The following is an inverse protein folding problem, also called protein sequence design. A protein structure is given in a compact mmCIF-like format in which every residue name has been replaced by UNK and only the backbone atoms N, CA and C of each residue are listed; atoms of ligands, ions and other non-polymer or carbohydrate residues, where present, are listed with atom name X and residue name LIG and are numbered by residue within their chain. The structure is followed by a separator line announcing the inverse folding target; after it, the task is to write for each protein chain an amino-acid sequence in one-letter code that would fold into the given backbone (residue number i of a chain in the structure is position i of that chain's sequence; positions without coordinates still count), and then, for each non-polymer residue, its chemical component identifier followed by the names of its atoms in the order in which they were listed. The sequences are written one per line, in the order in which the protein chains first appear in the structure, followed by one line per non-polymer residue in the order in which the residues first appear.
data_IF_120158623521
#
_entry.id   IF_120158623521
#
_cell.length_a   1.000
_cell.length_b   1.000
_cell.length_c   1.000
_cell.angle_alpha   90.00
_cell.angle_beta   90.00
_cell.angle_gamma   90.00
#
_symmetry.space_group_name_H-M   'P 1'
#
loop_
_entity.id
_entity.type
_entity.pdbx_description
1 polymer ?
#
# COMPACT_ATOMS: atom_id res chain seq x y z
N UNK A 1 13.68 -14.51 -2.87
CA UNK A 1 12.38 -14.34 -3.03
C UNK A 1 11.81 -13.97 -4.41
N UNK A 2 10.48 -14.86 -4.66
CA UNK A 2 9.62 -14.18 -5.59
C UNK A 2 9.17 -12.96 -5.93
N UNK A 3 9.89 -12.23 -5.92
CA UNK A 3 9.07 -10.77 -6.75
C UNK A 3 8.13 -10.93 -7.49
N UNK A 4 7.59 -12.08 -6.92
CA UNK A 4 5.67 -11.86 -7.37
C UNK A 4 4.61 -11.23 -7.08
N UNK A 5 4.69 -9.61 -7.13
CA UNK A 5 3.79 -8.75 -6.23
C UNK A 5 4.69 -7.55 -5.97
N UNK A 6 5.64 -7.66 -6.47
CA UNK A 6 6.44 -6.42 -6.55
C UNK A 6 5.85 -5.45 -7.37
N UNK A 7 5.03 -4.34 -7.49
CA UNK A 7 4.95 -3.05 -8.78
C UNK A 7 3.29 -3.33 -8.81
N UNK A 8 2.88 -4.25 -8.10
CA UNK A 8 1.20 -4.72 -8.89
C UNK A 8 0.38 -3.26 -8.34
N UNK A 9 0.33 -2.59 -8.84
CA UNK A 9 -0.48 -1.26 -8.55
C UNK A 9 -1.86 -1.39 -8.74
N UNK A 10 -2.93 -1.37 -8.07
CA UNK A 10 -4.30 -1.27 -8.27
C UNK A 10 -4.83 -0.62 -9.13
N UNK A 11 -5.87 -0.76 -9.64
CA UNK A 11 -6.24 -0.07 -11.00
C UNK A 11 -6.89 1.08 -10.87
N UNK A 12 -6.40 2.36 -10.00
CA UNK A 12 -6.28 3.78 -10.07
C UNK A 12 -7.03 4.43 -11.16
N UNK A 13 -7.81 5.24 -11.89
CA UNK A 13 -7.65 6.44 -12.89
C UNK A 13 -6.82 7.35 -12.20
N UNK A 14 -6.37 7.78 -13.11
CA UNK A 14 -5.26 9.37 -13.18
C UNK A 14 -5.88 10.59 -12.27
N UNK A 15 -7.76 10.42 -12.59
CA UNK A 15 -8.40 11.08 -12.36
C UNK A 15 -8.21 10.96 -10.38
N UNK A 16 -8.84 9.38 -10.19
CA UNK A 16 -8.29 9.26 -8.84
C UNK A 16 -7.25 9.42 -7.76
N UNK A 17 -6.22 9.39 -8.72
CA UNK A 17 -4.78 10.11 -7.90
C UNK A 17 -4.70 11.12 -7.85
N UNK A 18 -5.22 12.08 -8.91
CA UNK A 18 -5.15 13.36 -8.73
C UNK A 18 -5.82 13.99 -7.89
N UNK A 19 -6.93 13.22 -7.33
CA UNK A 19 -7.97 13.92 -5.90
C UNK A 19 -7.22 13.62 -4.69
N UNK A 20 -6.60 12.25 -5.09
CA UNK A 20 -6.24 11.80 -3.28
C UNK A 20 -4.71 12.45 -3.43
N UNK A 21 -4.29 13.16 -4.15
CA UNK A 21 -3.16 14.07 -3.90
C UNK A 21 -3.64 15.79 -3.43
N UNK A 22 -4.47 16.44 -4.16
CA UNK A 22 -5.46 17.39 -3.66
C UNK A 22 -5.86 16.97 -2.36
N UNK A 23 -6.72 16.15 -2.08
CA UNK A 23 -6.98 16.27 -0.65
C UNK A 23 -6.34 15.75 0.72
N UNK A 24 -4.86 15.34 0.24
CA UNK A 24 -3.87 14.89 0.98
C UNK A 24 -3.39 16.48 1.14
N UNK A 25 -2.95 16.88 0.36
CA UNK A 25 -2.48 18.19 0.55
C UNK A 25 -3.54 19.39 1.10
N UNK A 26 -4.96 19.51 0.94
CA UNK A 26 -5.79 20.28 1.65
C UNK A 26 -5.81 20.09 3.12
N UNK A 27 -6.05 18.87 3.28
CA UNK A 27 -6.14 17.95 4.71
C UNK A 27 -5.55 18.59 5.22
N UNK A 28 -3.91 19.10 5.20
CA UNK A 28 -2.72 18.86 5.86
C UNK A 28 -3.24 20.25 6.27
N UNK A 29 -3.07 21.27 5.21
CA UNK A 29 -3.36 22.90 5.16
C UNK A 29 -4.18 23.49 5.96
N UNK A 30 -5.33 22.61 6.27
CA UNK A 30 -6.85 22.77 7.08
C UNK A 30 -6.70 22.79 7.98
N UNK A 31 -5.72 21.51 8.65
CA UNK A 31 -5.32 21.28 9.97
C UNK A 31 -4.32 22.40 10.39
N UNK A 32 -3.01 22.71 9.70
CA UNK A 32 -2.33 23.89 9.74
C UNK A 32 -3.35 25.02 10.04
N UNK A 33 -3.84 25.58 9.50
CA UNK A 33 -4.83 26.45 9.48
C UNK A 33 -5.49 26.43 10.74
N UNK A 34 -5.93 25.12 10.78
CA UNK A 34 -7.24 25.47 12.04
C UNK A 34 -6.41 25.23 13.63
N UNK A 35 -4.78 24.66 13.29
CA UNK A 35 -4.03 24.89 14.89
C UNK A 35 -3.77 25.88 15.03
N UNK A 36 -3.29 26.73 13.83
CA UNK A 36 -3.44 28.26 13.96
C UNK A 36 -4.61 29.26 14.69
N UNK A 37 -5.55 29.13 13.74
CA UNK A 37 -7.13 29.07 15.00
C UNK A 37 -7.16 29.35 15.73
N UNK A 38 -6.98 28.00 16.22
CA UNK A 38 -6.98 27.97 17.69
C UNK A 38 -6.10 28.52 18.97
N UNK A 39 -5.05 28.66 18.23
CA UNK A 39 -3.52 29.05 19.03
C UNK A 39 -3.47 30.93 19.12
N UNK A 40 -3.97 31.26 17.62
CA UNK A 40 -4.02 32.67 17.54
C UNK A 40 -5.12 33.66 17.39
N UNK A 41 -6.29 33.05 17.73
CA UNK A 41 -7.30 33.91 17.18
C UNK A 41 -8.59 33.56 18.18
N UNK A 42 -9.24 34.39 18.65
CA UNK A 42 -10.86 33.71 19.12
C UNK A 42 -11.95 33.23 18.46
N UNK A 43 -11.31 32.87 17.09
CA UNK A 43 -12.52 32.43 16.60
C UNK A 43 -12.25 30.53 16.65
N UNK A 44 -12.48 30.22 17.81
CA UNK A 44 -13.04 29.01 18.05
C UNK A 44 -13.53 27.95 17.36
N UNK A 45 -14.90 28.36 16.53
CA UNK A 45 -15.67 27.68 15.86
C UNK A 45 -15.30 27.63 14.45
N UNK A 46 -14.61 28.08 14.23
CA UNK A 46 -13.81 28.33 12.45
C UNK A 46 -12.69 27.51 12.69
N UNK A 47 -12.05 27.17 13.71
CA UNK A 47 -10.99 26.11 13.68
C UNK A 47 -11.11 24.74 13.93
N UNK A 48 -12.28 24.29 14.80
CA UNK A 48 -12.87 23.40 14.52
C UNK A 48 -13.40 22.90 13.18
N UNK A 49 -13.72 23.52 12.40
CA UNK A 49 -15.01 23.46 11.65
C UNK A 49 -13.49 23.13 10.14
N UNK A 50 -12.77 23.71 10.38
CA UNK A 50 -11.37 23.56 9.43
C UNK A 50 -10.75 22.17 10.19
N UNK A 51 -10.41 21.91 10.96
CA UNK A 51 -9.77 20.81 11.58
C UNK A 51 -10.70 19.41 11.19
N UNK A 52 -11.80 19.25 11.83
CA UNK A 52 -12.88 18.60 10.97
C UNK A 52 -13.13 18.25 9.86
N UNK A 53 -12.70 19.76 8.91
CA UNK A 53 -12.67 19.36 7.07
C UNK A 53 -11.61 18.19 6.97
N UNK A 54 -10.28 19.16 7.77
CA UNK A 54 -8.91 18.34 7.23
C UNK A 54 -8.87 16.95 7.64
N UNK A 55 -9.67 16.62 8.95
CA UNK A 55 -9.49 15.12 9.45
C UNK A 55 -10.09 14.08 8.19
N UNK A 56 -11.51 14.91 8.01
CA UNK A 56 -12.20 14.45 7.07
C UNK A 56 -11.73 14.14 5.44
N UNK A 57 -10.92 15.37 4.90
CA UNK A 57 -9.94 15.02 4.00
C UNK A 57 -8.80 13.88 3.65
N UNK A 58 -8.01 13.64 4.82
CA UNK A 58 -7.63 12.75 5.35
C UNK A 58 -7.80 11.33 5.13
N UNK A 59 -9.18 11.22 5.61
CA UNK A 59 -9.69 9.79 5.91
C UNK A 59 -10.10 9.36 4.48
N UNK A 60 -10.54 10.59 4.08
CA UNK A 60 -11.09 9.68 2.35
C UNK A 60 -9.60 10.10 1.21
N UNK A 61 -8.87 10.29 1.68
CA UNK A 61 -7.32 10.00 1.13
C UNK A 61 -6.86 9.12 1.17
N UNK A 62 -6.82 7.90 2.63
CA UNK A 62 -6.97 6.99 2.96
C UNK A 62 -7.63 6.01 2.31
N UNK A 63 -8.66 6.20 2.16
CA UNK A 63 -9.95 5.36 1.51
C UNK A 63 -9.58 4.80 0.23
N UNK A 64 -9.38 6.39 -0.71
CA UNK A 64 -9.13 6.07 -1.74
C UNK A 64 -8.16 5.53 -2.31
N UNK A 65 -6.64 5.43 -1.53
CA UNK A 65 -5.19 4.80 -1.55
C UNK A 65 -5.40 3.39 -0.77
N UNK A 66 -6.21 2.90 -0.15
CA UNK A 66 -6.70 1.58 0.54
C UNK A 66 -7.24 0.98 -1.02
N UNK A 67 -8.08 1.19 -2.20
CA UNK A 67 -8.43 1.00 -3.25
C UNK A 67 -7.54 0.30 -4.29
N UNK A 68 -5.92 1.05 -4.20
CA UNK A 68 -4.84 0.82 -4.37
C UNK A 68 -4.22 -0.44 -4.24
N UNK A 69 -4.51 -1.30 -3.27
CA UNK A 69 -3.71 -2.36 -2.19
C UNK A 69 -5.05 -2.96 -2.93
N UNK A 70 -3.79 -4.24 -3.63
CA UNK A 70 -4.73 -5.26 -4.43
C UNK A 70 -4.22 -6.04 -2.94
N UNK A 71 -5.54 -7.38 -2.18
CA UNK A 71 -4.98 -7.80 -1.37
C UNK A 71 -4.74 -9.87 -2.71
N UNK A 72 -3.27 -9.65 -2.54
CA UNK A 72 -2.73 -10.54 -3.46
C UNK A 72 -2.77 -12.02 -2.13
N UNK A 73 -3.57 -12.59 -3.17
CA UNK A 73 -3.74 -14.10 -2.35
C UNK A 73 -2.63 -15.00 -2.58
N UNK A 74 -1.84 -15.87 -1.69
CA UNK A 74 -0.96 -16.34 -1.69
C UNK A 74 -1.44 -17.81 -2.89
N UNK A 75 -0.79 -17.84 -3.99
CA UNK A 75 -1.08 -18.96 -4.89
C UNK A 75 0.03 -19.82 -4.95
N UNK A 76 0.12 -21.29 -3.95
CA UNK A 76 1.39 -22.13 -4.43
C UNK A 76 1.90 -22.57 -5.61
N UNK A 77 2.21 -22.31 -6.42
CA UNK A 77 3.14 -22.62 -7.41
C UNK A 77 3.18 -24.60 -7.55
N UNK A 78 2.59 -24.74 -8.62
CA UNK A 78 2.47 -26.47 -8.63
C UNK A 78 4.72 -26.46 -9.26
N UNK A 79 5.61 -27.41 -9.00
CA UNK A 79 6.34 -27.88 -8.90
C UNK A 79 6.74 -28.28 -10.62
N UNK A 80 7.55 -27.88 -11.45
CA UNK A 80 7.18 -27.99 -13.03
C UNK A 80 8.69 -28.99 -13.00
N UNK A 81 9.02 -28.99 -14.23
CA UNK A 81 9.55 -29.93 -14.63
C UNK A 81 11.01 -30.00 -14.45
N UNK A 82 11.89 -28.59 -14.38
CA UNK A 82 12.27 -28.34 -14.07
C UNK A 82 13.18 -28.91 -12.66
N UNK A 83 11.77 -28.38 -11.88
CA UNK A 83 11.84 -28.84 -10.54
C UNK A 83 12.47 -30.53 -10.52
N UNK A 84 11.28 -30.91 -10.66
CA UNK A 84 11.87 -32.49 -10.36
C UNK A 84 13.25 -33.08 -11.61
N UNK A 85 13.29 -32.32 -12.19
CA UNK A 85 14.85 -32.35 -12.82
C UNK A 85 16.06 -32.68 -11.85
N UNK A 86 15.85 -31.17 -10.95
CA UNK A 86 17.06 -30.79 -9.95
C UNK A 86 16.81 -31.84 -8.61
N UNK A 87 15.19 -32.23 -8.39
CA UNK A 87 15.44 -33.30 -7.49
C UNK A 87 15.72 -34.42 -7.62
N UNK A 88 15.70 -34.95 -8.95
CA UNK A 88 16.09 -36.13 -9.44
C UNK A 88 18.04 -36.29 -9.46
N UNK A 89 18.64 -35.02 -10.18
CA UNK A 89 19.84 -34.68 -9.36
C UNK A 89 20.49 -34.75 -7.91
N UNK A 90 19.81 -34.09 -7.18
CA UNK A 90 19.87 -34.26 -5.98
C UNK A 90 20.03 -35.45 -5.52
N UNK A 91 19.08 -36.19 -5.70
CA UNK A 91 18.68 -37.14 -5.09
C UNK A 91 20.26 -38.63 -5.82
N UNK A 92 20.29 -38.65 -6.83
CA UNK A 92 21.61 -39.39 -7.46
C UNK A 92 22.72 -38.95 -6.88
N UNK A 93 23.02 -37.48 -6.20
CA UNK A 93 24.29 -37.21 -5.99
C UNK A 93 24.49 -37.64 -4.42
N UNK A 94 23.24 -38.01 -3.24
CA UNK A 94 23.09 -38.49 -2.04
C UNK A 94 23.36 -39.88 -2.30
N UNK A 95 22.37 -40.34 -3.21
CA UNK A 95 23.05 -42.32 -3.29
C UNK A 95 24.65 -41.97 -3.73
N UNK A 96 24.86 -41.58 -4.51
CA UNK A 96 26.34 -41.95 -5.16
C UNK A 96 27.32 -41.96 -3.72
N UNK A 97 27.35 -40.69 -3.03
CA UNK A 97 28.19 -40.43 -1.98
C UNK A 97 27.79 -41.36 -0.54
N UNK A 98 26.54 -42.30 -0.93
CA UNK A 98 26.19 -43.17 0.26
C UNK A 98 26.61 -44.41 0.01
N UNK A 99 26.67 -44.52 -1.10
CA UNK A 99 27.21 -45.96 -1.49
C UNK A 99 28.45 -46.45 -2.32
N UNK A 100 28.98 -45.30 -2.85
CA UNK A 100 30.73 -45.27 -2.37
C UNK A 100 31.43 -45.04 -1.35
#
# INVERSE_FOLDING_TARGET
MDARGFGRRGNLTTAQLATSRALSLGGILMISFATYFLLATSSQSLAIWLLVAGVLAIALTIRIASRRNLRTRFRRQKPGKKDAFVAALSLAAVILVVVL
#
